data_IF_793600922970
#
_entry.id   IF_793600922970
#
_cell.length_a   1.000
_cell.length_b   1.000
_cell.length_c   1.000
_cell.angle_alpha   90.00
_cell.angle_beta   90.00
_cell.angle_gamma   90.00
#
_symmetry.space_group_name_H-M   'P 1'
#
loop_
_entity.id
_entity.type
_entity.pdbx_description
1 polymer ?
#
# COMPACT_ATOMS: atom_id res chain seq x y z
N UNK A 1 0.01 -0.54 -6.16
CA UNK A 1 1.37 -1.19 -4.91
C UNK A 1 1.39 -0.04 -4.32
N UNK A 2 1.58 0.70 -3.53
CA UNK A 2 1.98 2.27 -2.53
C UNK A 2 3.71 1.86 -2.90
N UNK A 3 4.23 2.72 -4.14
CA UNK A 3 5.61 2.43 -4.41
C UNK A 3 6.75 3.32 -3.78
N UNK A 4 6.11 4.08 -2.49
CA UNK A 4 6.84 4.84 -1.70
C UNK A 4 7.44 4.04 -0.71
N UNK A 5 6.90 2.58 -0.25
CA UNK A 5 6.81 1.60 0.61
C UNK A 5 7.93 0.39 0.00
N UNK A 6 8.41 0.94 -1.46
CA UNK A 6 9.23 -0.31 -1.87
C UNK A 6 10.64 -0.60 -1.10
N UNK A 7 11.35 0.83 -1.08
CA UNK A 7 12.56 1.45 -0.48
C UNK A 7 12.86 0.43 0.75
N UNK A 8 11.93 -0.12 1.39
CA UNK A 8 12.15 -0.73 2.44
C UNK A 8 11.82 -2.11 2.60
N UNK A 9 12.40 -2.49 1.19
CA UNK A 9 12.58 -4.01 0.79
C UNK A 9 14.05 -3.71 0.16
N UNK A 10 14.75 -4.30 1.11
CA UNK A 10 15.90 -4.20 0.56
C UNK A 10 16.42 -5.40 -0.24
N UNK A 11 16.39 -5.34 -1.44
CA UNK A 11 16.67 -6.97 -2.38
C UNK A 11 18.31 -6.42 -2.48
N UNK A 12 18.99 -5.98 -1.91
CA UNK A 12 20.26 -6.44 -2.24
C UNK A 12 20.75 -7.23 -0.99
N UNK A 13 20.38 -6.21 0.05
CA UNK A 13 20.87 -6.54 1.73
C UNK A 13 20.22 -8.38 2.50
N UNK A 14 18.93 -8.69 1.97
CA UNK A 14 17.92 -9.92 2.50
C UNK A 14 18.92 -11.16 1.81
N UNK A 15 18.95 -10.67 0.09
CA UNK A 15 19.21 -12.27 -0.43
C UNK A 15 21.22 -12.40 0.23
N UNK A 16 22.28 -11.44 0.64
CA UNK A 16 22.97 -11.58 1.19
C UNK A 16 23.24 -12.28 2.18
N UNK A 17 22.17 -11.40 3.12
CA UNK A 17 21.79 -12.11 4.84
C UNK A 17 21.46 -13.56 4.60
N UNK A 18 20.37 -13.75 3.84
CA UNK A 18 19.76 -15.31 3.08
C UNK A 18 21.07 -16.39 3.18
N UNK A 19 22.03 -15.81 2.43
CA UNK A 19 23.34 -16.93 1.53
C UNK A 19 24.20 -16.99 2.72
N UNK A 20 24.50 -16.16 3.48
CA UNK A 20 25.20 -16.36 4.87
C UNK A 20 24.44 -16.79 5.72
N UNK A 21 23.52 -16.99 6.05
CA UNK A 21 22.45 -18.11 7.15
C UNK A 21 22.49 -19.40 6.33
N UNK A 22 22.95 -19.75 4.98
CA UNK A 22 22.61 -20.83 4.55
C UNK A 22 23.93 -21.14 4.50
N UNK A 23 25.01 -20.75 4.14
CA UNK A 23 26.61 -20.74 4.68
C UNK A 23 26.48 -21.08 5.75
N UNK A 24 26.43 -20.82 7.01
CA UNK A 24 26.30 -20.71 8.16
C UNK A 24 25.70 -22.57 8.80
N UNK A 25 24.55 -22.75 7.85
CA UNK A 25 24.36 -24.09 8.04
C UNK A 25 24.88 -25.11 7.00
N UNK A 26 25.77 -25.14 6.44
CA UNK A 26 26.56 -26.15 6.00
C UNK A 26 27.07 -27.19 7.19
N UNK A 27 27.76 -27.19 7.69
CA UNK A 27 28.66 -27.85 9.15
C UNK A 27 27.44 -28.21 9.84
N UNK A 28 26.07 -28.05 9.85
CA UNK A 28 25.17 -28.92 10.74
C UNK A 28 24.80 -30.04 9.12
N UNK A 29 24.51 -29.65 8.21
CA UNK A 29 23.96 -30.95 7.27
C UNK A 29 25.07 -32.28 6.49
N UNK A 30 26.42 -31.51 7.07
CA UNK A 30 27.27 -32.85 6.26
C UNK A 30 27.85 -33.51 7.80
N UNK A 31 27.71 -35.11 7.63
CA UNK A 31 27.70 -35.88 8.58
C UNK A 31 29.47 -35.93 8.64
N UNK A 32 30.39 -35.60 7.29
CA UNK A 32 31.57 -35.86 7.72
C UNK A 32 32.10 -34.63 7.38
N UNK A 33 31.77 -33.09 8.00
CA UNK A 33 32.81 -32.19 7.97
C UNK A 33 34.24 -31.99 8.38
N UNK A 34 35.27 -31.69 7.52
CA UNK A 34 36.04 -31.55 8.12
C UNK A 34 36.41 -30.50 9.18
N UNK A 35 36.80 -30.98 10.59
CA UNK A 35 37.08 -30.46 11.75
C UNK A 35 37.51 -28.75 11.33
N UNK A 36 36.06 -28.13 11.79
CA UNK A 36 36.36 -26.53 11.67
C UNK A 36 36.60 -26.17 12.99
N UNK A 37 38.10 -25.93 13.17
CA UNK A 37 38.93 -25.27 14.39
C UNK A 37 38.21 -24.26 15.05
N UNK A 38 36.64 -24.65 15.34
CA UNK A 38 36.78 -23.42 16.49
C UNK A 38 37.57 -23.22 17.74
N UNK A 39 38.00 -21.99 18.07
CA UNK A 39 38.87 -21.67 19.50
C UNK A 39 38.31 -22.63 20.25
N UNK A 40 39.08 -23.58 21.15
CA UNK A 40 38.28 -24.38 22.18
C UNK A 40 37.64 -23.38 23.10
N UNK A 41 36.48 -23.32 22.91
CA UNK A 41 35.09 -23.31 24.12
C UNK A 41 34.29 -24.70 23.94
N UNK A 42 34.49 -25.11 25.35
CA UNK A 42 33.79 -26.53 25.31
C UNK A 42 32.91 -27.00 24.29
N UNK A 43 33.04 -27.62 22.95
CA UNK A 43 31.86 -27.87 22.60
C UNK A 43 30.67 -28.99 23.01
N UNK A 44 29.24 -28.52 23.67
CA UNK A 44 28.45 -29.59 23.53
C UNK A 44 28.25 -30.15 22.33
N UNK A 45 28.53 -31.57 22.37
CA UNK A 45 28.56 -32.58 20.81
C UNK A 45 27.08 -32.74 20.93
N UNK A 46 26.37 -32.10 20.34
CA UNK A 46 25.27 -32.18 19.78
C UNK A 46 25.02 -33.58 19.03
N UNK A 47 24.12 -34.11 19.15
CA UNK A 47 24.26 -36.06 18.62
C UNK A 47 23.72 -35.43 17.07
N UNK A 48 24.28 -36.36 16.24
CA UNK A 48 24.37 -35.82 15.23
C UNK A 48 23.02 -36.04 13.98
N UNK A 49 22.63 -36.42 14.55
CA UNK A 49 20.61 -37.03 14.20
C UNK A 49 19.78 -35.73 14.19
N UNK A 50 20.68 -34.74 15.30
CA UNK A 50 19.56 -34.19 15.92
C UNK A 50 20.34 -32.39 14.67
N UNK A 51 21.09 -32.14 14.63
CA UNK A 51 22.28 -31.32 13.71
C UNK A 51 21.17 -31.39 12.02
N UNK A 52 20.92 -32.06 11.37
CA UNK A 52 19.81 -32.04 10.24
C UNK A 52 18.77 -31.77 10.67
N UNK A 53 18.12 -32.13 11.89
CA UNK A 53 16.64 -31.50 12.57
C UNK A 53 16.79 -29.95 12.43
N UNK A 54 18.12 -29.25 13.01
CA UNK A 54 17.75 -27.49 12.85
C UNK A 54 17.94 -27.26 11.42
N UNK A 55 18.46 -27.75 10.44
CA UNK A 55 18.33 -27.29 9.08
C UNK A 55 17.13 -27.63 8.19
N UNK A 56 16.40 -28.53 9.08
CA UNK A 56 15.13 -28.92 7.91
C UNK A 56 14.12 -28.48 8.63
N UNK A 57 14.17 -27.72 9.99
CA UNK A 57 13.74 -26.82 10.38
C UNK A 57 13.73 -25.34 10.09
N UNK A 58 14.53 -24.86 9.38
CA UNK A 58 14.84 -23.37 9.16
C UNK A 58 14.71 -23.31 7.83
N UNK A 59 14.91 -24.32 6.80
CA UNK A 59 14.15 -24.30 5.80
C UNK A 59 12.29 -24.46 5.75
N UNK A 60 11.93 -25.09 6.40
CA UNK A 60 10.70 -25.60 6.79
C UNK A 60 9.73 -24.04 6.92
N UNK A 61 10.95 -23.17 8.05
CA UNK A 61 10.40 -21.86 8.36
C UNK A 61 10.90 -20.78 7.18
N UNK A 62 12.00 -20.98 6.46
CA UNK A 62 11.69 -20.62 4.98
C UNK A 62 10.83 -20.68 4.17
N UNK A 63 10.43 -21.62 4.14
CA UNK A 63 9.42 -22.45 3.02
C UNK A 63 7.65 -21.81 3.15
N UNK A 64 7.31 -21.62 4.63
CA UNK A 64 6.54 -21.21 5.34
C UNK A 64 6.21 -19.44 5.18
N UNK A 65 7.30 -19.09 5.39
CA UNK A 65 7.51 -17.51 5.36
C UNK A 65 6.56 -17.05 3.82
N UNK A 66 8.43 -17.74 2.67
CA UNK A 66 7.84 -17.56 1.48
C UNK A 66 6.25 -17.53 1.00
N UNK A 67 5.40 -18.74 1.14
CA UNK A 67 4.08 -18.93 1.06
C UNK A 67 3.28 -17.36 1.34
N UNK A 68 3.54 -17.25 2.54
CA UNK A 68 2.66 -16.21 3.09
C UNK A 68 2.86 -14.74 2.83
N UNK A 69 3.97 -15.18 2.11
CA UNK A 69 4.30 -13.41 1.51
C UNK A 69 3.79 -13.39 -0.07
N UNK A 70 3.63 -14.81 -0.71
CA UNK A 70 3.35 -15.27 -1.87
C UNK A 70 1.72 -15.23 -1.97
N UNK A 71 0.88 -15.52 -0.84
CA UNK A 71 -0.45 -15.62 -0.42
C UNK A 71 -1.00 -14.45 -0.05
N UNK A 72 0.16 -12.98 -0.17
CA UNK A 72 -0.10 -11.75 0.30
C UNK A 72 -0.95 -11.66 1.18
N UNK A 73 -0.94 -12.46 2.42
CA UNK A 73 -1.12 -12.66 3.88
C UNK A 73 -0.40 -11.26 4.71
N UNK A 74 0.70 -10.66 4.49
CA UNK A 74 0.98 -9.57 5.02
C UNK A 74 1.08 -8.38 4.16
N UNK A 75 0.24 -8.37 3.19
CA UNK A 75 -0.38 -7.51 2.94
C UNK A 75 -1.15 -6.13 3.29
N UNK A 76 -1.74 -7.17 4.40
CA UNK A 76 -3.08 -6.70 4.91
C UNK A 76 -2.77 -5.26 5.49
N UNK A 77 -1.70 -4.93 5.62
CA UNK A 77 -1.34 -3.21 6.29
C UNK A 77 -1.27 -2.00 5.08
N UNK A 78 -1.32 -2.51 4.02
CA UNK A 78 -0.79 -1.90 2.61
C UNK A 78 -2.43 -1.10 2.33
N UNK A 79 -2.17 0.16 1.84
CA UNK A 79 -3.43 0.84 1.46
C UNK A 79 -3.54 0.07 0.11
N UNK A 80 -5.01 -0.24 0.03
CA UNK A 80 -5.14 -1.34 -1.06
C UNK A 80 -5.95 0.02 -2.74
N UNK A 81 -5.05 0.36 -3.32
CA UNK A 81 -5.53 1.53 -3.98
C UNK A 81 -6.02 0.77 -5.08
N UNK A 82 -5.74 -0.78 -5.15
CA UNK A 82 -6.78 -1.13 -6.12
C UNK A 82 -7.89 -1.26 -6.11
N UNK A 83 -8.56 -1.90 -5.20
CA UNK A 83 -9.79 -1.99 -4.69
C UNK A 83 -10.51 -0.44 -4.51
N UNK A 84 -9.60 0.63 -4.47
CA UNK A 84 -10.23 2.22 -4.64
C UNK A 84 -10.77 2.40 -5.60
N UNK A 85 -9.67 2.22 -6.91
CA UNK A 85 -9.34 2.41 -8.25
C UNK A 85 -10.83 1.44 -8.87
N UNK A 86 -11.20 0.51 -8.83
CA UNK A 86 -12.07 -0.46 -8.75
C UNK A 86 -13.57 0.08 -8.93
N UNK A 87 -13.66 0.55 -7.22
CA UNK A 87 -14.79 1.33 -6.68
C UNK A 87 -15.54 2.67 -7.63
N UNK A 88 -14.25 3.30 -7.85
CA UNK A 88 -14.33 4.62 -8.29
C UNK A 88 -14.78 4.27 -9.88
N UNK A 89 -14.32 3.22 -10.41
CA UNK A 89 -14.88 3.18 -12.20
C UNK A 89 -15.79 3.03 -12.35
N UNK A 90 -16.47 1.63 -11.18
CA UNK A 90 -18.23 1.33 -10.98
C UNK A 90 -19.02 2.07 -10.77
N UNK A 91 -18.83 3.00 -10.07
CA UNK A 91 -19.47 4.16 -9.41
C UNK A 91 -19.45 5.32 -10.15
N UNK A 92 -18.12 5.89 -11.02
CA UNK A 92 -18.56 7.33 -11.59
C UNK A 92 -19.03 6.87 -13.11
N UNK A 93 -19.63 7.92 -13.54
CA UNK A 93 -20.67 8.05 -14.66
C UNK A 93 -20.26 9.24 -15.69
N UNK A 94 -19.40 10.44 -15.01
CA UNK A 94 -18.83 11.36 -15.11
C UNK A 94 -17.67 11.35 -14.94
N UNK A 95 -16.61 12.41 -15.47
CA UNK A 95 -15.63 13.19 -15.32
C UNK A 95 -15.11 12.87 -14.05
N UNK A 96 -14.03 12.34 -13.97
CA UNK A 96 -13.40 11.62 -12.46
C UNK A 96 -12.92 13.10 -11.31
N UNK A 97 -12.82 13.40 -10.69
CA UNK A 97 -12.21 14.98 -9.41
C UNK A 97 -12.33 13.86 -8.78
N UNK A 98 -10.63 13.98 -7.61
CA UNK A 98 -10.66 13.44 -6.27
C UNK A 98 -10.16 14.03 -5.69
N UNK A 99 -10.50 14.36 -4.50
CA UNK A 99 -9.87 15.44 -3.48
C UNK A 99 -9.24 14.46 -2.43
N UNK A 100 -8.23 14.61 -1.97
CA UNK A 100 -7.43 13.98 -0.36
C UNK A 100 -7.31 15.23 0.44
N UNK A 101 -6.87 15.01 1.63
CA UNK A 101 -6.08 16.17 2.48
C UNK A 101 -4.91 15.55 2.47
N UNK A 102 -3.34 16.05 2.67
CA UNK A 102 -2.58 15.34 3.39
C UNK A 102 -1.68 16.20 4.49
N UNK A 103 -1.06 15.49 5.68
CA UNK A 103 -0.01 15.76 6.38
C UNK A 103 1.10 15.56 6.16
N UNK A 104 1.40 14.70 5.83
CA UNK A 104 2.79 13.66 5.21
C UNK A 104 2.75 13.10 3.93
N UNK A 105 3.93 13.18 3.25
CA UNK A 105 4.10 12.46 2.04
C UNK A 105 3.46 11.31 1.40
N UNK A 106 2.97 10.39 2.92
CA UNK A 106 2.71 9.05 2.27
C UNK A 106 0.97 8.85 1.73
N UNK A 107 0.38 10.31 1.90
CA UNK A 107 -1.14 10.42 1.87
C UNK A 107 -1.06 10.82 0.19
N UNK A 108 0.13 11.94 -0.20
CA UNK A 108 0.41 12.08 -1.74
C UNK A 108 0.71 10.54 -2.47
N UNK A 109 1.35 9.89 -1.85
CA UNK A 109 2.09 8.46 -2.75
C UNK A 109 0.58 7.69 -2.61
N UNK A 110 -0.25 7.38 -1.85
CA UNK A 110 -2.00 6.93 -1.56
C UNK A 110 -2.54 7.08 -2.98
N UNK A 111 -2.48 8.64 -2.97
CA UNK A 111 -3.34 9.22 -4.18
C UNK A 111 -2.44 9.03 -5.40
N UNK A 112 -1.28 8.82 -5.74
CA UNK A 112 -0.35 8.36 -6.74
C UNK A 112 -0.95 7.31 -6.74
N UNK A 113 -1.22 6.43 -6.27
CA UNK A 113 -1.73 5.00 -6.13
C UNK A 113 -2.90 4.36 -6.95
N UNK A 114 -4.22 5.49 -6.57
CA UNK A 114 -4.90 5.52 -7.40
C UNK A 114 -4.86 6.19 -9.04
N UNK A 115 -4.40 7.07 -8.92
CA UNK A 115 -4.07 7.71 -9.99
C UNK A 115 -3.07 7.07 -11.30
N UNK A 116 -2.31 6.25 -10.97
CA UNK A 116 -1.82 4.99 -11.88
C UNK A 116 -2.78 4.06 -11.81
N UNK A 117 -3.23 3.69 -10.76
CA UNK A 117 -4.82 2.91 -11.24
C UNK A 117 -5.51 3.18 -12.64
N UNK A 118 -5.79 4.22 -11.99
CA UNK A 118 -6.83 4.79 -13.44
C UNK A 118 -6.03 4.69 -14.36
N UNK A 119 -4.67 5.63 -14.20
CA UNK A 119 -4.03 5.78 -15.86
C UNK A 119 -4.29 4.60 -16.93
N UNK A 120 -3.64 3.34 -15.84
CA UNK A 120 -4.10 1.81 -16.62
C UNK A 120 -5.16 1.61 -17.41
N UNK A 121 -6.02 2.56 -17.51
CA UNK A 121 -6.99 1.98 -17.77
C UNK A 121 -7.22 3.09 -19.58
N UNK A 122 -7.40 2.50 -20.55
CA UNK A 122 -7.36 3.45 -21.66
C UNK A 122 -8.75 4.31 -21.98
N UNK A 123 -9.74 4.24 -21.30
CA UNK A 123 -10.94 4.70 -21.38
C UNK A 123 -11.38 5.72 -20.48
N UNK A 124 -10.67 6.00 -19.76
CA UNK A 124 -10.81 7.16 -18.40
C UNK A 124 -10.41 8.36 -19.18
N UNK A 125 -11.49 9.46 -18.99
CA UNK A 125 -11.01 10.54 -19.32
C UNK A 125 -10.24 11.45 -18.19
N UNK A 126 -9.00 11.74 -18.34
CA UNK A 126 -7.64 12.72 -17.69
C UNK A 126 -8.52 12.96 -16.26
N UNK A 127 -8.82 11.88 -15.41
CA UNK A 127 -8.86 12.45 -13.74
C UNK A 127 -8.38 13.78 -13.09
N UNK A 128 -8.76 14.62 -12.06
CA UNK A 128 -8.35 15.23 -11.98
C UNK A 128 -8.07 15.00 -10.21
N UNK A 129 -7.30 15.76 -10.07
CA UNK A 129 -7.01 15.44 -8.08
C UNK A 129 -6.41 16.54 -7.66
N UNK A 130 -6.88 16.81 -6.54
CA UNK A 130 -7.03 18.08 -5.39
C UNK A 130 -5.84 17.54 -4.01
N UNK A 131 -4.84 18.38 -4.25
CA UNK A 131 -4.49 18.11 -2.90
C UNK A 131 -4.83 19.47 -1.81
N UNK A 132 -5.33 18.86 -0.76
CA UNK A 132 -4.94 19.98 0.04
C UNK A 132 -4.27 19.60 1.49
N UNK A 133 -4.04 20.82 1.47
CA UNK A 133 -2.43 20.54 3.33
C UNK A 133 -3.36 20.56 4.54
N UNK A 134 -3.36 19.63 5.29
CA UNK A 134 -4.27 19.21 6.58
C UNK A 134 -3.59 20.25 7.70
N UNK A 135 -3.38 21.63 7.22
CA UNK A 135 -2.55 22.56 8.02
C UNK A 135 -4.32 23.50 8.54
N UNK A 136 -4.95 23.55 8.38
CA UNK A 136 -6.20 24.70 8.25
C UNK A 136 -7.55 23.83 7.13
N UNK A 137 -7.93 22.81 7.99
CA UNK A 137 -9.38 22.27 7.23
C UNK A 137 -10.38 23.17 6.68
N UNK A 138 -10.28 24.36 7.42
CA UNK A 138 -11.39 25.37 6.79
C UNK A 138 -10.92 25.87 5.55
N UNK A 139 -9.81 26.03 5.27
CA UNK A 139 -8.88 26.68 3.97
C UNK A 139 -8.82 25.79 2.80
N UNK A 140 -8.61 24.15 3.68
CA UNK A 140 -8.88 23.52 2.62
C UNK A 140 -9.95 23.28 1.61
N UNK A 141 -11.26 23.35 2.35
CA UNK A 141 -12.63 23.02 1.47
C UNK A 141 -13.06 24.25 1.35
N UNK A 142 -12.41 25.54 1.60
CA UNK A 142 -12.71 27.00 0.14
C UNK A 142 -11.77 26.78 -0.51
N UNK A 143 -10.65 26.16 -0.82
CA UNK A 143 -9.87 25.96 -1.90
C UNK A 143 -10.19 25.13 -2.76
N UNK A 144 -11.08 24.09 -2.18
CA UNK A 144 -11.80 23.10 -2.97
C UNK A 144 -12.89 23.31 -3.62
N UNK A 145 -13.67 24.03 -2.96
CA UNK A 145 -14.93 24.56 -3.83
C UNK A 145 -14.62 25.88 -4.48
N UNK A 146 -13.38 26.90 -4.30
CA UNK A 146 -13.05 27.51 -4.99
C UNK A 146 -12.63 26.85 -6.85
N UNK A 147 -11.68 25.75 -6.49
CA UNK A 147 -11.05 25.23 -7.69
C UNK A 147 -12.60 24.32 -8.47
N UNK A 148 -13.35 23.88 -7.60
CA UNK A 148 -14.62 22.97 -8.28
C UNK A 148 -15.45 23.81 -9.10
N UNK A 149 -15.91 25.46 -9.30
CA UNK A 149 -16.47 26.26 -9.64
C UNK A 149 -16.07 26.85 -11.49
N UNK A 150 -14.28 26.45 -11.07
CA UNK A 150 -13.36 26.66 -12.33
C UNK A 150 -13.60 25.25 -13.45
N UNK A 151 -14.60 24.18 -12.81
CA UNK A 151 -14.41 22.55 -13.64
C UNK A 151 -15.45 22.75 -14.74
N UNK A 152 -15.21 22.10 -15.70
CA UNK A 152 -16.03 21.70 -16.59
C UNK A 152 -17.11 20.57 -16.29
N UNK A 153 -18.24 21.12 -16.10
CA UNK A 153 -19.47 19.83 -15.49
C UNK A 153 -19.67 18.88 -16.20
N UNK A 154 -20.36 17.83 -16.13
CA UNK A 154 -20.78 17.38 -14.77
C UNK A 154 -19.24 16.57 -14.69
N UNK A 155 -19.14 16.61 -13.43
CA UNK A 155 -18.16 15.97 -12.53
C UNK A 155 -18.39 15.08 -11.37
N UNK A 156 -17.62 13.90 -11.30
CA UNK A 156 -18.14 12.48 -9.73
C UNK A 156 -17.29 13.22 -8.96
N UNK A 157 -16.98 13.84 -8.20
CA UNK A 157 -15.96 14.14 -6.90
C UNK A 157 -15.92 13.39 -5.57
N UNK A 158 -14.68 12.34 -5.64
CA UNK A 158 -14.04 11.73 -4.83
C UNK A 158 -13.74 12.31 -3.54
N UNK A 159 -14.32 12.40 -2.61
CA UNK A 159 -13.49 12.92 -1.15
C UNK A 159 -12.76 11.36 -0.92
N UNK A 160 -11.84 11.50 -1.09
CA UNK A 160 -10.75 10.04 -0.07
C UNK A 160 -9.46 11.01 0.86
N UNK A 161 -10.08 10.01 2.22
CA UNK A 161 -9.30 10.85 3.67
C UNK A 161 -9.46 12.40 3.64
N UNK A 162 -10.18 13.12 3.30
CA UNK A 162 -10.68 14.87 3.21
C UNK A 162 -11.05 14.49 4.73
N UNK A 163 -9.94 15.45 5.27
CA UNK A 163 -10.20 15.92 6.69
C UNK A 163 -11.39 17.05 7.18
N UNK A 164 -11.74 17.99 6.32
CA UNK A 164 -12.40 19.28 5.99
C UNK A 164 -13.59 18.67 6.08
N UNK A 165 -14.95 19.33 6.70
CA UNK A 165 -16.20 19.79 6.60
C UNK A 165 -16.59 20.49 5.05
N UNK A 166 -16.92 20.38 4.48
CA UNK A 166 -16.87 20.42 2.99
C UNK A 166 -18.82 21.08 3.31
N UNK A 167 -19.31 22.33 2.94
CA UNK A 167 -20.54 22.65 1.91
C UNK A 167 -20.40 22.55 0.70
N UNK A 168 -21.01 21.72 0.10
CA UNK A 168 -20.88 21.55 -1.76
C UNK A 168 -22.16 21.73 -2.38
N UNK A 169 -23.41 22.36 -1.42
CA UNK A 169 -24.42 22.69 -1.77
C UNK A 169 -24.66 23.71 -2.70
N UNK A 170 -23.34 25.38 -2.63
CA UNK A 170 -23.14 26.42 -3.41
C UNK A 170 -22.78 25.54 -4.81
N UNK A 171 -22.46 24.50 -5.17
CA UNK A 171 -21.95 23.86 -6.13
C UNK A 171 -22.68 22.97 -7.15
N UNK A 172 -23.76 22.88 -6.79
CA UNK A 172 -25.09 21.57 -7.21
C UNK A 172 -24.69 20.39 -7.11
N UNK A 173 -23.66 20.16 -5.82
CA UNK A 173 -23.27 18.99 -5.84
C UNK A 173 -23.94 17.76 -4.77
N UNK A 174 -24.75 16.80 -5.55
CA UNK A 174 -25.26 16.42 -4.07
C UNK A 174 -24.60 14.70 -3.68
N UNK A 175 -24.59 14.68 -3.01
CA UNK A 175 -23.93 13.38 -1.87
C UNK A 175 -24.67 11.92 -2.81
N UNK A 176 -24.00 11.26 -3.54
CA UNK A 176 -24.36 9.54 -4.05
C UNK A 176 -25.42 8.31 -3.42
N UNK A 177 -26.56 7.96 -3.46
CA UNK A 177 -27.26 7.11 -2.91
C UNK A 177 -25.67 6.05 -1.89
N UNK A 178 -24.52 5.79 -2.77
CA UNK A 178 -23.77 5.03 -2.06
C UNK A 178 -22.85 6.30 -1.36
N UNK A 179 -23.09 7.06 -0.76
CA UNK A 179 -22.24 8.51 -0.74
C UNK A 179 -20.73 8.43 0.07
N UNK A 180 -20.82 7.18 0.93
CA UNK A 180 -19.66 7.21 2.06
C UNK A 180 -19.35 6.08 2.34
N UNK A 181 -18.10 5.58 2.67
CA UNK A 181 -17.82 4.15 3.23
C UNK A 181 -16.72 4.27 3.59
N UNK A 182 -15.89 2.89 3.93
CA UNK A 182 -14.39 2.62 4.61
C UNK A 182 -14.12 1.25 3.19
N UNK A 183 -12.95 1.80 2.33
CA UNK A 183 -12.70 1.22 1.93
C UNK A 183 -11.06 0.50 1.59
N UNK A 184 -10.63 -0.91 1.92
CA UNK A 184 -9.39 -0.53 1.94
C UNK A 184 -8.26 0.37 2.88
N UNK A 185 -9.21 0.72 4.00
CA UNK A 185 -8.78 1.75 4.45
C UNK A 185 -8.11 3.15 4.09
N UNK A 186 -9.21 3.36 2.97
CA UNK A 186 -9.70 4.42 2.23
C UNK A 186 -10.96 5.11 3.12
N UNK A 187 -11.13 6.02 3.79
CA UNK A 187 -12.35 6.55 3.93
C UNK A 187 -13.15 7.21 2.65
N UNK A 188 -13.95 7.30 2.19
CA UNK A 188 -14.03 7.73 0.83
C UNK A 188 -16.07 8.52 1.01
N UNK A 189 -16.30 9.67 0.26
CA UNK A 189 -17.28 10.27 -0.08
C UNK A 189 -17.57 10.92 -1.57
N UNK A 190 -18.68 10.42 -2.10
CA UNK A 190 -18.95 10.45 -4.00
C UNK A 190 -19.91 11.72 -4.00
N UNK A 191 -19.36 12.64 -4.22
CA UNK A 191 -20.54 13.45 -4.59
C UNK A 191 -20.56 13.96 -6.35
N UNK A 192 -21.75 13.85 -6.92
CA UNK A 192 -22.18 14.16 -8.18
C UNK A 192 -22.51 15.63 -8.46
N UNK A 193 -21.81 16.29 -9.17
CA UNK A 193 -21.74 17.56 -9.35
C UNK A 193 -22.50 17.91 -10.96
N UNK A 194 -23.46 18.11 -10.57
CA UNK A 194 -24.38 18.13 -11.68
C UNK A 194 -24.64 19.94 -12.62
N UNK A 195 -24.76 19.96 -13.75
CA UNK A 195 -25.06 21.36 -14.41
C UNK A 195 -25.53 22.48 -13.31
#
# INVERSE_FOLDING_TARGET
MDLTLAGRFQFVYFPVVIALIGASLVPFWQENSPEFVFPKQNPAKLPSNSSKKIVITFLSIGLLSGAIANLNLGYLQNHRPDIMTQKIIKSSTARIAIATSYKHHGQTGRMIGIAWGLKSLKNIDSPLFFLAQDNNAQSSAAILTQQLSKIKRPVDLWLINFRAEIDLTTQNCVADSQSDGVLGQHDYELYRCLQ
#
